data_IF_347559237616
#
_entry.id   IF_347559237616
#
_cell.length_a   1.000
_cell.length_b   1.000
_cell.length_c   1.000
_cell.angle_alpha   90.00
_cell.angle_beta   90.00
_cell.angle_gamma   90.00
#
_symmetry.space_group_name_H-M   'P 1'
#
loop_
_entity.id
_entity.type
_entity.pdbx_description
1 polymer ?
#
# COMPACT_ATOMS: atom_id res chain seq x y z
N UNK A 1 -1.57 -4.74 17.47
CA UNK A 1 -0.28 -4.88 19.21
C UNK A 1 -0.22 -5.97 19.22
N UNK A 2 1.14 -6.26 19.51
CA UNK A 2 2.18 -7.09 19.90
C UNK A 2 2.04 -7.51 21.62
N UNK A 3 2.41 -8.23 22.23
CA UNK A 3 2.27 -7.92 24.03
C UNK A 3 3.62 -8.98 24.64
N UNK A 4 4.02 -8.29 25.50
CA UNK A 4 5.44 -8.97 25.62
C UNK A 4 6.23 -9.56 25.09
N UNK A 5 6.88 -9.24 24.06
CA UNK A 5 7.66 -8.89 22.77
C UNK A 5 8.97 -9.51 23.37
N UNK A 6 9.56 -10.71 23.67
CA UNK A 6 10.69 -11.05 23.92
C UNK A 6 12.15 -10.87 23.15
N UNK A 7 11.78 -11.05 21.85
CA UNK A 7 12.52 -11.52 20.66
C UNK A 7 13.36 -9.75 20.01
N UNK A 8 13.97 -10.33 18.85
CA UNK A 8 14.20 -8.67 18.47
C UNK A 8 13.12 -8.60 17.42
N UNK A 9 12.83 -7.27 17.71
CA UNK A 9 11.82 -6.22 17.15
C UNK A 9 11.89 -6.28 15.43
N UNK A 10 13.04 -6.46 15.05
CA UNK A 10 13.24 -6.82 13.67
C UNK A 10 12.73 -7.75 12.83
N UNK A 11 12.32 -8.79 13.65
CA UNK A 11 11.38 -9.80 13.44
C UNK A 11 10.01 -9.47 12.80
N UNK A 12 9.80 -8.38 13.89
CA UNK A 12 7.99 -8.12 13.34
C UNK A 12 8.22 -6.87 12.31
N UNK A 13 8.98 -6.53 12.19
CA UNK A 13 9.13 -4.66 11.94
C UNK A 13 9.77 -4.79 9.99
N UNK A 14 10.65 -5.99 9.93
CA UNK A 14 11.28 -6.35 8.36
C UNK A 14 10.32 -6.81 7.94
N UNK A 15 9.61 -8.08 8.16
CA UNK A 15 8.25 -8.11 7.50
C UNK A 15 6.82 -7.64 7.08
N UNK A 16 6.61 -6.77 8.11
CA UNK A 16 5.65 -5.94 7.01
C UNK A 16 6.60 -4.61 6.59
N UNK A 17 7.64 -4.39 6.31
CA UNK A 17 8.17 -3.72 5.65
C UNK A 17 8.34 -4.25 4.19
N UNK A 18 8.81 -5.11 3.82
CA UNK A 18 8.41 -6.21 2.68
C UNK A 18 7.02 -6.59 2.48
N UNK A 19 6.28 -6.38 3.16
CA UNK A 19 4.79 -7.02 2.58
C UNK A 19 4.21 -5.59 1.92
N UNK A 20 4.74 -4.08 2.35
CA UNK A 20 4.48 -3.08 2.21
C UNK A 20 4.65 -2.70 0.58
N UNK A 21 6.13 -3.09 0.66
CA UNK A 21 6.90 -2.74 -1.07
C UNK A 21 6.12 -3.32 -2.12
N UNK A 22 5.33 -4.05 -2.21
CA UNK A 22 4.21 -5.12 -3.08
C UNK A 22 3.07 -4.47 -2.90
N UNK A 23 2.17 -4.45 -1.78
CA UNK A 23 0.89 -4.42 -1.45
C UNK A 23 0.75 -3.17 -1.42
N UNK A 24 1.75 -1.72 -0.64
CA UNK A 24 1.07 -0.61 -0.26
C UNK A 24 2.49 -0.33 -0.66
N UNK A 25 2.47 0.12 -1.73
CA UNK A 25 4.34 0.91 -2.36
C UNK A 25 3.69 2.07 -2.60
N UNK A 26 2.63 3.26 -2.57
CA UNK A 26 2.48 4.45 -2.28
C UNK A 26 3.08 4.83 -0.94
N UNK A 27 2.84 3.91 0.23
CA UNK A 27 3.38 4.67 1.37
C UNK A 27 4.62 4.90 1.82
N UNK A 28 5.80 3.71 0.67
CA UNK A 28 7.29 3.67 0.63
C UNK A 28 7.40 5.19 -0.57
N UNK A 29 6.68 5.08 -1.54
CA UNK A 29 6.81 6.03 -2.86
C UNK A 29 6.64 7.37 -2.70
N UNK A 30 5.74 7.72 -1.85
CA UNK A 30 5.27 9.20 -1.56
C UNK A 30 5.90 9.93 -0.55
N UNK A 31 6.26 11.31 -0.55
CA UNK A 31 6.77 11.42 0.64
C UNK A 31 6.15 12.12 2.24
N UNK A 32 4.88 12.52 1.87
CA UNK A 32 3.65 12.73 2.63
C UNK A 32 3.02 11.90 3.42
N UNK A 33 3.15 10.47 2.40
CA UNK A 33 2.67 9.20 3.27
C UNK A 33 3.39 8.48 3.67
N UNK A 34 4.83 8.86 3.58
CA UNK A 34 5.66 7.71 4.23
C UNK A 34 6.11 8.32 5.54
N UNK A 35 5.58 9.61 5.88
CA UNK A 35 5.17 10.44 7.32
C UNK A 35 4.88 9.74 7.87
N UNK A 36 3.23 8.75 7.97
CA UNK A 36 2.45 8.63 8.85
C UNK A 36 1.78 7.19 8.26
N UNK A 37 2.25 6.81 7.18
CA UNK A 37 1.36 5.78 6.24
C UNK A 37 2.18 4.05 7.14
N UNK A 38 2.74 3.92 7.96
CA UNK A 38 3.73 3.11 8.75
C UNK A 38 4.50 3.47 10.17
N UNK A 39 3.58 3.72 11.37
CA UNK A 39 4.20 3.90 12.28
C UNK A 39 4.26 2.45 13.14
N UNK A 40 5.05 2.78 14.25
CA UNK A 40 5.36 1.78 15.33
C UNK A 40 5.76 2.22 16.58
N UNK A 41 5.29 1.76 17.99
CA UNK A 41 5.59 2.38 18.88
C UNK A 41 5.86 1.15 19.92
N UNK A 42 7.08 1.14 20.97
CA UNK A 42 7.81 0.24 21.41
C UNK A 42 7.74 0.61 22.97
N UNK A 43 6.06 0.36 23.67
CA UNK A 43 6.46 0.18 25.40
C UNK A 43 7.20 -0.93 26.18
N UNK A 44 8.20 -0.51 26.64
CA UNK A 44 9.60 -1.26 27.26
C UNK A 44 8.81 -1.73 28.70
N UNK A 45 8.49 -2.91 29.09
CA UNK A 45 7.50 -3.50 30.01
C UNK A 45 9.17 -3.49 30.77
N UNK A 46 10.11 -4.11 30.76
CA UNK A 46 11.33 -4.57 31.62
C UNK A 46 12.51 -4.19 30.50
N UNK A 47 13.51 -4.79 30.92
CA UNK A 47 14.98 -5.25 29.98
C UNK A 47 14.62 -5.79 28.76
N UNK A 48 13.65 -7.00 28.55
CA UNK A 48 13.48 -8.39 28.10
C UNK A 48 12.18 -8.29 27.37
N UNK A 49 11.54 -7.69 27.76
CA UNK A 49 9.60 -7.56 27.54
C UNK A 49 9.51 -6.02 26.63
N UNK A 50 8.42 -5.98 25.98
CA UNK A 50 8.13 -5.03 25.03
C UNK A 50 6.82 -4.99 24.64
N UNK A 51 5.95 -4.05 24.33
CA UNK A 51 4.43 -4.35 23.51
C UNK A 51 5.33 -3.37 22.58
N UNK A 52 4.12 -3.75 21.50
CA UNK A 52 4.60 -2.90 19.79
C UNK A 52 3.27 -2.50 19.76
N UNK A 53 3.10 -1.22 19.23
CA UNK A 53 1.76 -0.78 18.67
C UNK A 53 2.78 -0.71 16.79
N UNK A 54 1.43 -1.08 16.45
CA UNK A 54 2.25 -0.81 15.04
C UNK A 54 0.22 -0.07 14.33
N UNK A 55 0.86 1.00 13.89
CA UNK A 55 -0.63 1.92 12.82
C UNK A 55 -0.17 1.60 11.61
N UNK A 56 -0.68 1.51 10.70
CA UNK A 56 -0.73 0.91 9.48
C UNK A 56 -2.07 1.55 8.31
N UNK A 57 -1.83 2.69 7.82
CA UNK A 57 -2.46 3.16 6.98
C UNK A 57 -2.75 2.52 5.87
N UNK A 58 -4.18 1.11 5.41
CA UNK A 58 -4.11 0.86 4.01
C UNK A 58 -4.94 1.36 3.09
N UNK A 59 -5.06 1.40 1.91
CA UNK A 59 -5.56 1.70 0.53
C UNK A 59 -7.03 0.69 0.62
N UNK A 60 -7.80 0.73 0.12
CA UNK A 60 -8.47 -0.09 -0.07
C UNK A 60 -9.46 0.01 -1.58
N UNK A 61 -8.68 -0.63 -2.49
CA UNK A 61 -9.25 -0.45 -4.35
C UNK A 61 -10.63 -1.37 -4.63
N UNK A 62 -11.50 -0.94 -4.33
CA UNK A 62 -12.86 -1.18 -4.55
C UNK A 62 -13.20 -0.40 -6.10
N UNK A 63 -14.25 -0.92 -6.91
CA UNK A 63 -14.59 -1.20 -7.88
C UNK A 63 -16.18 -1.17 -7.69
N UNK A 64 -17.05 -0.14 -8.38
CA UNK A 64 -18.91 -0.61 -7.79
C UNK A 64 -18.88 0.08 -9.62
N UNK A 65 -19.44 -0.98 -9.65
CA UNK A 65 -20.61 -1.07 -11.19
C UNK A 65 -22.05 -0.68 -11.12
N UNK A 66 -22.91 -0.19 -11.37
CA UNK A 66 -24.26 0.11 -11.74
C UNK A 66 -24.51 -0.51 -12.87
N UNK A 67 -25.81 -1.67 -12.33
CA UNK A 67 -26.17 -2.03 -14.05
C UNK A 67 -27.88 -2.72 -13.69
N UNK A 68 -28.67 -1.94 -14.63
CA UNK A 68 -30.15 -2.03 -14.19
C UNK A 68 -30.92 -2.07 -12.68
N UNK A 69 -30.15 -1.41 -11.73
CA UNK A 69 -30.46 -1.07 -10.46
C UNK A 69 -29.45 -2.13 -9.37
N UNK A 70 -28.56 -2.89 -10.00
CA UNK A 70 -27.87 -3.98 -8.86
C UNK A 70 -26.50 -3.22 -9.32
N UNK A 71 -25.77 -2.79 -7.84
CA UNK A 71 -24.46 -2.64 -7.57
C UNK A 71 -23.15 -4.23 -7.48
N UNK A 72 -23.06 -4.32 -8.56
CA UNK A 72 -21.90 -5.06 -8.01
C UNK A 72 -20.39 -4.26 -7.44
N UNK A 73 -19.63 -4.84 -6.56
CA UNK A 73 -18.59 -4.46 -5.45
C UNK A 73 -17.55 -5.58 -6.17
N UNK A 74 -16.36 -5.03 -6.46
CA UNK A 74 -14.87 -5.51 -6.54
C UNK A 74 -14.14 -5.20 -6.29
N UNK A 75 -13.39 -6.05 -5.50
CA UNK A 75 -11.70 -5.55 -4.75
C UNK A 75 -11.24 -5.82 -5.84
N UNK A 76 -9.99 -4.60 -6.00
CA UNK A 76 -8.77 -4.95 -6.69
C UNK A 76 -7.26 -4.70 -6.10
N UNK A 77 -6.64 -5.53 -6.42
CA UNK A 77 -5.24 -5.12 -5.71
C UNK A 77 -4.76 -4.21 -6.02
N UNK A 78 -3.50 -3.52 -5.48
CA UNK A 78 -3.42 -2.34 -4.95
C UNK A 78 -2.35 -1.94 -6.42
N UNK A 79 -2.22 -1.18 -7.22
CA UNK A 79 -2.11 -0.74 -8.53
C UNK A 79 -0.39 -1.30 -8.71
N UNK A 80 -0.06 -1.73 -9.27
CA UNK A 80 2.01 -1.48 -10.01
C UNK A 80 1.95 -0.34 -9.56
N UNK A 81 3.60 -0.03 -9.20
CA UNK A 81 4.06 1.48 -9.14
C UNK A 81 3.73 1.68 -11.18
N UNK A 82 3.40 3.31 -11.65
CA UNK A 82 2.94 3.65 -12.58
C UNK A 82 4.35 3.41 -13.61
N UNK A 83 5.75 3.76 -13.04
CA UNK A 83 6.20 3.69 -14.40
C UNK A 83 7.64 1.94 -14.43
N UNK A 84 7.23 1.48 -13.95
CA UNK A 84 8.14 0.02 -13.78
C UNK A 84 8.07 -0.52 -14.76
N UNK A 85 7.29 -0.44 -16.57
CA UNK A 85 7.27 -1.06 -17.40
C UNK A 85 6.49 -0.12 -18.58
N UNK A 86 5.86 0.99 -18.57
CA UNK A 86 4.93 2.12 -19.38
C UNK A 86 6.54 2.49 -20.41
N UNK A 87 6.89 1.73 -21.63
CA UNK A 87 7.86 2.88 -23.02
C UNK A 87 7.20 4.08 -23.50
N UNK A 88 5.81 3.73 -23.24
CA UNK A 88 5.17 4.85 -24.67
C UNK A 88 3.82 4.96 -23.94
N UNK A 89 3.14 6.20 -24.06
CA UNK A 89 1.67 6.48 -23.71
C UNK A 89 0.59 6.73 -25.22
N UNK A 90 -0.34 5.78 -25.44
CA UNK A 90 -1.22 6.16 -26.06
C UNK A 90 -2.73 6.91 -25.66
N UNK A 91 -3.02 8.15 -26.17
CA UNK A 91 -4.13 8.60 -25.52
C UNK A 91 -5.21 8.62 -27.13
N UNK A 92 -6.97 8.12 -26.11
CA UNK A 92 -8.14 7.61 -27.05
C UNK A 92 -8.74 8.60 -26.25
N UNK A 93 -9.85 9.21 -27.43
CA UNK A 93 -11.20 9.63 -27.22
C UNK A 93 -12.55 9.46 -28.30
N UNK A 94 -13.17 8.89 -27.62
CA UNK A 94 -14.65 8.53 -28.56
C UNK A 94 -13.65 6.96 -29.20
N UNK A 95 -12.89 6.11 -28.74
CA UNK A 95 -12.44 5.04 -29.33
C UNK A 95 -11.39 5.51 -30.44
N UNK A 96 -11.06 6.88 -30.81
CA UNK A 96 -10.18 7.10 -31.82
C UNK A 96 -8.75 7.48 -31.25
N UNK A 97 -7.48 6.73 -31.46
CA UNK A 97 -6.53 7.03 -30.75
C UNK A 97 -6.19 8.84 -31.49
N UNK A 98 -6.11 9.45 -30.45
CA UNK A 98 -5.22 11.26 -30.59
C UNK A 98 -3.98 11.60 -30.14
N UNK A 99 -3.39 10.70 -29.36
CA UNK A 99 -2.22 11.03 -29.55
C UNK A 99 -1.44 9.82 -28.77
N UNK A 100 0.01 9.58 -28.98
CA UNK A 100 1.39 8.70 -29.00
C UNK A 100 2.02 9.54 -28.40
N UNK A 101 3.00 9.31 -27.27
CA UNK A 101 4.61 9.48 -27.30
C UNK A 101 5.40 8.53 -26.48
N UNK A 102 6.72 7.63 -26.19
CA UNK A 102 7.51 7.64 -25.93
C UNK A 102 8.03 8.01 -24.34
N UNK A 103 8.26 7.42 -23.77
CA UNK A 103 8.78 7.98 -22.38
C UNK A 103 10.06 8.14 -21.72
#
# INVERSE_FOLDING_TARGET
MVTDYASDMDLVIVPILHWLRTNQPDIMANHDKRQDGFTFEANYLDNKLRDISIDLKLTERTIVKEQDGKLTVTTLDEPPEPYASLSSYEVYIKGEKVAEWSL
#
